data_IF_724961168812
#
_entry.id   IF_724961168812
#
_cell.length_a   1.000
_cell.length_b   1.000
_cell.length_c   1.000
_cell.angle_alpha   90.00
_cell.angle_beta   90.00
_cell.angle_gamma   90.00
#
_symmetry.space_group_name_H-M   'P 1'
#
loop_
_entity.id
_entity.type
_entity.pdbx_description
1 polymer ?
#
# COMPACT_ATOMS: atom_id res chain seq x y z
N UNK A 1 19.35 8.38 3.62
CA UNK A 1 17.98 7.01 4.32
C UNK A 1 17.45 6.36 3.34
N UNK A 2 17.91 5.48 3.36
CA UNK A 2 17.03 4.19 2.80
C UNK A 2 15.89 3.82 3.55
N UNK A 3 14.72 4.81 3.55
CA UNK A 3 13.79 4.03 4.33
C UNK A 3 13.28 2.67 3.27
N UNK A 4 13.87 1.67 4.01
CA UNK A 4 13.42 0.69 3.98
C UNK A 4 11.65 0.59 4.50
N UNK A 5 11.39 0.72 3.22
CA UNK A 5 9.66 1.57 3.67
C UNK A 5 9.27 0.37 4.20
N UNK A 6 8.55 0.42 5.91
CA UNK A 6 7.89 -0.72 6.62
C UNK A 6 6.96 -1.23 5.76
N UNK A 7 7.23 -2.05 4.87
CA UNK A 7 5.92 -3.25 4.49
C UNK A 7 4.07 -3.23 5.57
N UNK A 8 5.12 -3.51 6.40
CA UNK A 8 4.35 -3.46 7.40
C UNK A 8 3.55 -1.94 7.77
N UNK A 9 3.76 -1.34 7.77
CA UNK A 9 3.72 0.11 7.75
C UNK A 9 2.29 0.53 6.49
N UNK A 10 2.85 0.01 5.49
CA UNK A 10 2.06 0.26 3.76
C UNK A 10 0.50 -0.40 3.84
N UNK A 11 0.85 -2.14 4.89
CA UNK A 11 -0.23 -3.00 4.55
C UNK A 11 -0.95 -2.56 5.70
N UNK A 12 -0.52 -1.45 7.21
CA UNK A 12 -1.55 -1.10 8.36
C UNK A 12 -2.17 0.47 8.18
N UNK A 13 -1.80 1.28 6.85
CA UNK A 13 -2.38 2.37 6.10
C UNK A 13 -3.41 1.70 5.14
N UNK A 14 -2.82 0.27 4.48
CA UNK A 14 -3.89 0.07 3.96
C UNK A 14 -5.37 -0.31 4.09
N UNK A 15 -5.25 -1.33 5.40
CA UNK A 15 -6.15 -1.92 6.34
C UNK A 15 -7.18 -0.75 6.80
N UNK A 16 -6.63 0.42 7.08
CA UNK A 16 -7.15 1.85 7.54
C UNK A 16 -7.96 2.56 6.69
N UNK A 17 -7.26 2.19 5.20
CA UNK A 17 -8.20 2.95 4.57
C UNK A 17 -9.27 2.38 3.96
N UNK A 18 -9.26 0.52 3.97
CA UNK A 18 -10.42 0.08 3.88
C UNK A 18 -11.43 0.15 4.37
N UNK A 19 -11.19 0.04 6.03
CA UNK A 19 -12.52 0.43 7.26
C UNK A 19 -12.47 1.71 6.92
N UNK A 20 -12.06 2.97 6.42
CA UNK A 20 -12.58 3.99 6.54
C UNK A 20 -13.70 3.88 5.20
N UNK A 21 -13.16 3.73 4.38
CA UNK A 21 -14.31 3.46 3.04
C UNK A 21 -15.27 2.41 3.41
N UNK A 22 -15.35 1.44 4.02
CA UNK A 22 -16.54 1.04 4.45
C UNK A 22 -17.55 2.00 5.57
N UNK A 23 -16.54 2.67 6.23
CA UNK A 23 -17.54 3.13 7.10
C UNK A 23 -17.90 5.00 6.40
N UNK A 24 -17.39 5.18 5.36
CA UNK A 24 -17.86 6.36 4.62
C UNK A 24 -19.11 5.99 4.25
N UNK A 25 -20.15 7.65 4.87
CA UNK A 25 -21.01 7.69 4.34
C UNK A 25 -21.52 8.79 2.88
N UNK A 26 -20.50 9.07 2.29
CA UNK A 26 -20.52 9.55 1.28
C UNK A 26 -19.43 8.57 0.35
N UNK A 27 -20.26 8.91 -0.98
CA UNK A 27 -19.57 8.42 -2.18
C UNK A 27 -18.36 8.77 -2.74
N UNK A 28 -18.27 9.80 -2.74
CA UNK A 28 -17.01 10.50 -2.47
C UNK A 28 -15.67 10.05 -1.73
N UNK A 29 -16.47 10.19 -0.43
CA UNK A 29 -15.32 9.87 0.42
C UNK A 29 -15.04 8.52 0.31
N UNK A 30 -16.04 7.54 0.37
CA UNK A 30 -15.43 6.23 -0.19
C UNK A 30 -15.03 5.73 -1.32
N UNK A 31 -14.96 6.52 -2.05
CA UNK A 31 -13.97 6.46 -3.83
C UNK A 31 -12.39 6.74 -3.37
N UNK A 32 -12.18 8.09 -2.26
CA UNK A 32 -11.16 8.58 -1.84
C UNK A 32 -9.89 8.13 -0.91
N UNK A 33 -10.96 6.99 -0.15
CA UNK A 33 -10.13 6.18 0.82
C UNK A 33 -10.00 4.40 0.10
N UNK A 34 -11.35 4.40 -1.11
CA UNK A 34 -10.65 3.19 -1.70
C UNK A 34 -9.25 3.34 -2.55
N UNK A 35 -9.31 4.88 -3.20
CA UNK A 35 -7.72 4.90 -3.96
C UNK A 35 -6.27 4.92 -3.43
N UNK A 36 -6.38 5.51 -1.74
CA UNK A 36 -5.94 5.54 -0.85
C UNK A 36 -5.48 4.17 -0.54
N UNK A 37 -6.07 2.87 -0.71
CA UNK A 37 -5.91 1.55 -0.13
C UNK A 37 -5.06 0.97 -1.45
N UNK A 38 -6.10 1.09 -2.70
CA UNK A 38 -5.26 1.20 -3.67
C UNK A 38 -3.57 1.59 -4.05
N UNK A 39 -3.34 2.82 -3.80
CA UNK A 39 -2.49 3.40 -3.75
C UNK A 39 -1.04 2.62 -2.57
N UNK A 40 -1.40 2.07 -1.84
CA UNK A 40 -0.55 1.54 -0.67
C UNK A 40 -0.33 0.18 -1.43
N UNK A 41 -1.38 -0.86 -1.61
CA UNK A 41 -1.31 -2.25 -2.75
C UNK A 41 0.11 -1.81 -3.67
N UNK A 42 -0.15 -0.69 -4.54
CA UNK A 42 0.96 -0.37 -5.42
C UNK A 42 2.11 -0.13 -4.95
N UNK A 43 2.16 0.30 -4.17
CA UNK A 43 3.84 0.31 -3.46
C UNK A 43 4.05 -0.68 -2.97
N UNK A 44 3.47 -1.62 -2.15
CA UNK A 44 3.85 -2.98 -1.59
C UNK A 44 4.31 -3.54 -2.93
N UNK A 45 3.90 -3.69 -4.51
CA UNK A 45 3.86 -4.66 -5.14
C UNK A 45 5.46 -4.01 -5.88
N UNK A 46 5.03 -2.46 -6.04
CA UNK A 46 6.74 -1.93 -6.48
C UNK A 46 7.73 -2.68 -5.33
N UNK A 47 7.66 -2.48 -4.03
CA UNK A 47 8.68 -3.17 -3.13
C UNK A 47 9.20 -4.35 -3.49
N UNK A 48 7.91 -5.51 -3.79
CA UNK A 48 8.05 -7.21 -3.95
C UNK A 48 8.75 -7.07 -5.34
N UNK A 49 8.80 -6.10 -6.32
CA UNK A 49 9.43 -6.16 -7.66
C UNK A 49 10.90 -5.48 -7.41
N UNK A 50 11.34 -4.61 -6.58
CA UNK A 50 12.44 -4.33 -6.55
C UNK A 50 13.29 -5.14 -5.36
N UNK A 51 12.86 -6.12 -4.47
CA UNK A 51 13.79 -7.37 -3.62
C UNK A 51 13.60 -8.38 -4.76
N UNK A 52 12.58 -9.12 -5.89
CA UNK A 52 12.47 -9.48 -6.67
C UNK A 52 14.18 -9.31 -7.68
N UNK A 53 14.33 -8.64 -7.84
CA UNK A 53 15.32 -7.33 -8.91
C UNK A 53 16.61 -7.95 -7.96
N UNK A 54 16.44 -7.47 -6.39
CA UNK A 54 17.74 -7.66 -5.92
C UNK A 54 18.33 -8.99 -5.84
N UNK A 55 17.05 -10.01 -5.28
CA UNK A 55 17.44 -11.31 -5.24
C UNK A 55 18.45 -12.21 -6.44
N UNK A 56 17.63 -11.66 -7.86
CA UNK A 56 17.70 -11.96 -8.52
C UNK A 56 19.67 -11.50 -8.91
N UNK A 57 19.70 -10.80 -8.93
CA UNK A 57 21.26 -10.32 -8.91
C UNK A 57 21.98 -10.65 -7.58
N UNK A 58 21.88 -11.55 -6.93
CA UNK A 58 22.78 -11.80 -5.97
C UNK A 58 22.82 -13.53 -5.45
N UNK A 59 22.49 -13.81 -6.91
CA UNK A 59 22.16 -15.37 -7.54
C UNK A 59 23.12 -15.69 -8.49
#
# INVERSE_FOLDING_TARGET
MNMEKDVNYLLQRQQISLVKAQSSRSAEGRAAYEKLARGYSDQVEAYRQENVKLVNLAL
#
